data_IF_251136359638
#
_entry.id   IF_251136359638
#
_cell.length_a   1.000
_cell.length_b   1.000
_cell.length_c   1.000
_cell.angle_alpha   90.00
_cell.angle_beta   90.00
_cell.angle_gamma   90.00
#
_symmetry.space_group_name_H-M   'P 1'
#
loop_
_entity.id
_entity.type
_entity.pdbx_description
1 polymer ?
#
# COMPACT_ATOMS: atom_id res chain seq x y z
N UNK A 1 6.27 17.95 23.48
CA UNK A 1 5.28 16.68 23.86
C UNK A 1 5.73 15.76 22.72
N UNK A 2 6.20 14.57 22.39
CA UNK A 2 5.86 13.62 21.56
C UNK A 2 4.78 13.09 20.79
N UNK A 3 3.93 13.03 19.66
CA UNK A 3 3.16 12.25 19.08
C UNK A 3 2.95 10.80 19.46
N UNK A 4 4.12 10.21 18.90
CA UNK A 4 4.56 8.93 18.94
C UNK A 4 5.54 8.62 19.16
N UNK A 5 6.05 7.68 20.46
CA UNK A 5 7.07 6.97 20.38
C UNK A 5 7.85 5.31 20.20
N UNK A 6 7.88 4.80 19.13
CA UNK A 6 8.38 3.69 19.13
C UNK A 6 9.53 3.42 19.89
N UNK A 7 9.66 2.17 20.75
CA UNK A 7 10.75 1.59 21.49
C UNK A 7 11.30 0.32 21.14
N UNK A 8 12.33 -0.24 21.34
CA UNK A 8 12.65 -1.53 21.41
C UNK A 8 12.90 -2.22 19.88
N UNK A 9 13.00 -1.96 18.77
CA UNK A 9 12.86 -1.95 17.42
C UNK A 9 14.32 -2.52 17.23
N UNK A 10 14.48 -3.18 15.89
CA UNK A 10 15.47 -3.91 15.70
C UNK A 10 15.32 -3.06 14.75
N UNK A 11 16.53 -2.53 13.55
CA UNK A 11 16.34 -1.47 12.31
C UNK A 11 17.30 -2.68 11.28
N UNK A 12 16.85 -2.88 9.70
CA UNK A 12 16.94 -3.40 9.11
C UNK A 12 18.90 -3.66 8.85
N UNK A 13 19.71 -2.74 9.25
CA UNK A 13 20.98 -2.13 9.42
C UNK A 13 21.88 -3.13 10.23
N UNK A 14 20.98 -3.92 11.26
CA UNK A 14 21.11 -4.76 12.36
C UNK A 14 21.23 -3.87 13.69
N UNK A 15 21.10 -2.49 14.03
CA UNK A 15 21.20 -2.26 14.86
C UNK A 15 19.93 -2.35 16.12
N UNK A 16 19.85 -2.61 17.25
CA UNK A 16 18.78 -3.18 18.45
C UNK A 16 18.66 -2.27 19.13
N UNK A 17 17.67 -2.66 20.63
CA UNK A 17 17.60 -1.55 21.16
C UNK A 17 17.28 0.03 20.51
N UNK A 18 16.33 0.22 19.38
CA UNK A 18 16.25 1.58 18.80
C UNK A 18 14.85 2.30 19.57
N UNK A 19 14.86 3.61 19.86
CA UNK A 19 13.75 4.06 19.63
C UNK A 19 13.91 4.95 18.28
N UNK A 20 12.28 5.37 17.77
CA UNK A 20 12.22 6.63 17.07
C UNK A 20 10.84 7.21 17.50
N UNK A 21 11.56 8.62 17.68
CA UNK A 21 10.40 9.75 17.88
C UNK A 21 9.74 10.06 16.67
N UNK A 22 8.66 10.40 17.01
CA UNK A 22 7.79 11.62 15.91
C UNK A 22 6.62 12.35 16.67
N UNK A 23 7.14 13.25 16.34
CA UNK A 23 6.37 14.91 16.25
C UNK A 23 5.98 15.79 14.97
N UNK A 24 4.59 16.17 15.12
CA UNK A 24 4.02 16.61 13.67
C UNK A 24 4.10 15.99 12.91
N UNK A 25 3.90 14.68 13.24
CA UNK A 25 3.83 13.47 11.55
C UNK A 25 5.05 13.23 11.04
N UNK A 26 6.45 13.30 11.84
CA UNK A 26 7.51 13.51 11.45
C UNK A 26 8.42 12.69 12.10
N UNK A 27 9.52 12.26 11.92
CA UNK A 27 10.18 11.35 12.53
C UNK A 27 11.31 12.71 13.10
N UNK A 28 11.70 12.49 14.11
CA UNK A 28 12.64 14.01 14.68
C UNK A 28 13.71 12.87 15.64
N UNK A 29 13.96 11.64 16.44
CA UNK A 29 15.38 11.49 16.29
C UNK A 29 14.96 10.20 16.04
N UNK A 30 16.22 8.36 15.96
CA UNK A 30 16.24 7.38 15.75
C UNK A 30 17.56 7.17 16.43
N UNK A 31 17.44 6.75 17.48
CA UNK A 31 18.37 6.47 18.89
C UNK A 31 18.59 5.30 19.07
N UNK A 32 19.55 4.62 19.77
CA UNK A 32 19.31 3.60 20.93
C UNK A 32 18.94 4.00 22.50
N UNK A 33 18.41 3.00 22.97
CA UNK A 33 18.27 3.36 24.48
C UNK A 33 17.16 4.41 24.49
N UNK A 34 16.43 4.84 23.57
CA UNK A 34 15.34 5.67 23.47
C UNK A 34 14.13 5.07 24.30
N UNK A 35 13.68 5.42 25.31
CA UNK A 35 12.45 4.57 26.03
C UNK A 35 11.25 5.54 26.30
N UNK A 36 10.48 5.14 26.92
CA UNK A 36 9.28 6.39 27.88
C UNK A 36 9.39 6.95 28.90
N UNK A 37 10.84 6.36 29.41
CA UNK A 37 11.13 6.83 30.60
C UNK A 37 12.04 8.17 30.58
N UNK A 38 12.80 8.59 29.46
CA UNK A 38 13.69 9.37 28.91
C UNK A 38 12.51 10.45 27.81
N UNK A 39 11.78 10.01 26.98
CA UNK A 39 10.55 10.71 26.38
C UNK A 39 9.30 10.75 26.33
N UNK A 40 8.66 11.53 26.65
CA UNK A 40 6.99 11.43 26.92
C UNK A 40 6.55 11.68 25.60
N UNK A 41 5.23 10.78 25.11
CA UNK A 41 4.83 10.57 23.69
C UNK A 41 3.70 10.25 24.37
N UNK A 42 2.40 11.21 23.44
CA UNK A 42 1.25 10.96 23.71
C UNK A 42 1.04 9.27 23.07
N UNK A 43 1.11 8.46 22.89
CA UNK A 43 1.52 7.09 22.13
C UNK A 43 2.57 6.62 22.83
N UNK A 44 2.39 5.20 22.79
CA UNK A 44 4.04 4.58 22.93
C UNK A 44 3.65 2.91 22.24
N UNK A 45 4.65 2.43 21.64
CA UNK A 45 4.66 1.13 20.92
C UNK A 45 5.88 0.66 21.49
N UNK A 46 5.77 -0.71 22.27
CA UNK A 46 7.16 -1.33 22.25
C UNK A 46 6.87 -2.39 20.86
N UNK A 47 8.03 -2.19 20.18
CA UNK A 47 8.31 -3.24 19.20
C UNK A 47 8.53 -4.61 19.54
N UNK A 48 9.41 -5.02 20.59
CA UNK A 48 9.57 -6.01 21.64
C UNK A 48 10.72 -7.02 20.83
N UNK A 49 11.66 -6.20 20.32
CA UNK A 49 12.62 -6.14 20.10
C UNK A 49 12.89 -6.59 18.00
N UNK A 50 10.97 -6.45 17.27
CA UNK A 50 11.01 -6.77 16.04
C UNK A 50 11.58 -5.81 15.20
N UNK A 51 11.42 -6.19 13.89
CA UNK A 51 12.03 -5.50 13.22
C UNK A 51 11.19 -4.06 12.19
N UNK A 52 11.52 -2.98 12.91
CA UNK A 52 11.14 -1.55 12.14
C UNK A 52 11.57 -1.22 10.92
N UNK A 53 11.18 -1.39 9.60
CA UNK A 53 10.91 -0.99 8.59
C UNK A 53 10.33 0.22 8.17
N UNK A 54 11.34 1.27 7.04
CA UNK A 54 9.99 2.07 6.43
C UNK A 54 9.02 1.07 5.48
N UNK A 55 8.20 2.05 5.16
CA UNK A 55 6.82 1.27 4.22
C UNK A 55 7.39 0.73 3.38
N UNK A 56 6.26 -0.16 2.93
CA UNK A 56 6.91 -1.61 1.66
C UNK A 56 5.91 0.27 0.37
N UNK A 57 7.25 0.29 -1.15
CA UNK A 57 6.30 0.77 -2.04
C UNK A 57 6.02 -0.69 -3.10
N UNK A 58 5.20 -0.59 -3.74
CA UNK A 58 5.11 -1.21 -4.92
C UNK A 58 5.29 -0.48 -6.28
N UNK A 59 6.65 -0.57 -7.02
CA UNK A 59 6.87 -0.07 -7.90
C UNK A 59 6.23 -0.35 -8.92
N UNK A 60 5.33 -1.48 -9.39
CA UNK A 60 4.91 -1.81 -10.85
C UNK A 60 3.77 -2.93 -10.14
N UNK A 61 2.45 -2.33 -10.43
CA UNK A 61 1.34 -2.77 -10.27
C UNK A 61 0.34 -1.96 -11.28
N UNK A 62 -1.08 -3.20 -11.83
CA UNK A 62 -1.58 -2.91 -12.43
C UNK A 62 -3.36 -2.40 -11.27
N UNK A 63 -3.40 -2.00 -10.82
CA UNK A 63 -4.57 -0.94 -10.19
C UNK A 63 -6.16 -1.35 -10.89
N UNK A 64 -6.05 -0.95 -12.29
CA UNK A 64 -7.25 -1.18 -13.38
C UNK A 64 -7.46 -2.84 -13.10
N UNK A 65 -6.59 -3.84 -13.29
CA UNK A 65 -6.93 -5.07 -13.11
C UNK A 65 -7.26 -5.51 -11.80
N UNK A 66 -6.93 -5.02 -10.31
CA UNK A 66 -7.19 -5.24 -8.92
C UNK A 66 -8.02 -6.00 -8.52
N UNK A 67 -8.30 -6.70 -8.05
CA UNK A 67 -9.82 -8.03 -7.67
C UNK A 67 -10.20 -8.54 -8.32
N UNK A 68 -9.77 -8.56 -9.96
CA UNK A 68 -10.83 -9.00 -11.04
C UNK A 68 -10.34 -10.24 -11.69
N UNK A 69 -10.32 -11.14 -9.94
CA UNK A 69 -10.17 -12.62 -10.26
C UNK A 69 -11.80 -13.74 -10.51
N UNK A 70 -11.87 -13.83 -11.42
CA UNK A 70 -12.89 -14.71 -11.79
C UNK A 70 -14.28 -14.01 -12.66
N UNK A 71 -13.80 -12.73 -13.46
CA UNK A 71 -14.04 -11.68 -13.78
C UNK A 71 -13.45 -12.01 -15.37
N UNK A 72 -14.60 -12.29 -16.72
CA UNK A 72 -15.98 -12.11 -16.35
C UNK A 72 -16.09 -13.80 -16.43
N UNK A 73 -14.74 -14.44 -16.32
CA UNK A 73 -14.63 -15.89 -16.17
C UNK A 73 -13.02 -15.99 -15.64
N UNK A 74 -12.90 -17.58 -15.05
CA UNK A 74 -11.42 -18.03 -14.45
C UNK A 74 -10.73 -18.04 -15.36
N UNK A 75 -9.37 -17.82 -15.68
CA UNK A 75 -8.57 -17.91 -16.81
C UNK A 75 -8.15 -19.64 -15.96
N UNK A 76 -8.59 -20.47 -17.17
CA UNK A 76 -8.59 -21.86 -16.77
C UNK A 76 -7.27 -22.51 -17.09
N UNK A 77 -6.61 -21.99 -18.06
CA UNK A 77 -4.86 -22.62 -18.12
C UNK A 77 -3.97 -21.85 -17.34
N UNK A 78 -4.46 -20.78 -16.71
CA UNK A 78 -3.23 -20.15 -16.18
C UNK A 78 -2.38 -19.49 -16.82
N UNK A 79 -2.47 -19.64 -17.90
CA UNK A 79 -1.65 -19.00 -18.88
C UNK A 79 -1.75 -16.97 -19.01
N UNK A 80 -0.80 -16.22 -19.30
CA UNK A 80 -0.60 -15.20 -20.03
C UNK A 80 -1.31 -14.67 -21.16
N UNK A 81 -1.34 -15.53 -22.03
CA UNK A 81 -2.32 -15.46 -23.38
C UNK A 81 -4.12 -15.78 -22.67
N UNK A 82 -4.50 -16.45 -21.93
CA UNK A 82 -5.46 -16.44 -21.43
C UNK A 82 -5.71 -15.29 -20.96
N UNK A 83 -5.01 -14.65 -20.22
CA UNK A 83 -5.16 -13.80 -19.18
C UNK A 83 -5.45 -12.62 -20.05
N UNK A 84 -4.81 -12.14 -21.09
CA UNK A 84 -4.92 -11.05 -22.07
C UNK A 84 -6.09 -11.09 -22.93
N UNK A 85 -6.69 -12.30 -23.28
CA UNK A 85 -8.03 -12.57 -23.83
C UNK A 85 -8.90 -12.20 -22.68
N UNK A 86 -8.84 -12.33 -21.61
CA UNK A 86 -9.70 -11.83 -20.45
C UNK A 86 -9.80 -10.92 -19.85
N UNK A 87 -9.04 -10.28 -20.10
CA UNK A 87 -8.94 -8.66 -19.92
C UNK A 87 -9.81 -7.75 -21.06
N UNK A 88 -9.44 -8.74 -22.56
CA UNK A 88 -9.74 -7.92 -23.53
C UNK A 88 -11.10 -8.20 -23.31
N UNK A 89 -12.18 -9.32 -22.76
CA UNK A 89 -13.46 -9.61 -22.38
C UNK A 89 -14.44 -8.92 -21.51
N UNK A 90 -13.32 -8.35 -20.32
CA UNK A 90 -13.61 -7.61 -18.98
C UNK A 90 -13.76 -6.17 -19.45
N UNK A 91 -13.19 -5.68 -20.28
CA UNK A 91 -12.81 -4.39 -20.71
C UNK A 91 -14.55 -3.61 -21.09
N UNK A 92 -14.70 -4.51 -22.34
CA UNK A 92 -16.30 -3.59 -22.53
C UNK A 92 -17.64 -3.73 -21.20
N UNK A 93 -17.05 -4.51 -20.25
CA UNK A 93 -17.90 -4.64 -18.85
C UNK A 93 -17.94 -3.76 -17.55
N UNK A 94 -16.68 -2.68 -17.83
CA UNK A 94 -16.07 -2.02 -16.62
C UNK A 94 -16.64 -0.71 -16.87
N UNK A 95 -17.15 -0.61 -15.99
CA UNK A 95 -17.49 1.00 -15.18
C UNK A 95 -16.74 1.67 -14.19
N UNK A 96 -16.70 3.18 -14.07
CA UNK A 96 -15.73 3.98 -13.33
C UNK A 96 -15.74 3.35 -12.09
N UNK A 97 -17.18 3.75 -11.02
CA UNK A 97 -18.17 3.07 -10.38
C UNK A 97 -16.83 2.08 -9.40
N UNK A 98 -17.30 0.81 -10.23
CA UNK A 98 -16.75 -0.62 -10.22
C UNK A 98 -14.94 -0.71 -10.12
N UNK A 99 -14.15 -0.03 -10.93
CA UNK A 99 -13.04 0.37 -10.62
C UNK A 99 -12.33 0.99 -9.39
N UNK A 100 -12.89 1.89 -9.35
CA UNK A 100 -12.62 2.95 -8.19
C UNK A 100 -13.00 2.58 -6.92
N UNK A 101 -14.19 1.09 -6.78
CA UNK A 101 -14.94 0.36 -5.49
C UNK A 101 -13.39 -0.63 -5.29
N UNK A 102 -12.78 -1.17 -6.49
CA UNK A 102 -11.80 -1.86 -6.25
C UNK A 102 -10.68 -2.19 -5.62
N UNK A 103 -10.23 -0.97 -6.63
CA UNK A 103 -8.88 0.00 -6.03
C UNK A 103 -8.99 0.52 -5.01
N UNK A 104 -9.71 1.25 -4.80
CA UNK A 104 -10.14 1.23 -2.69
C UNK A 104 -9.95 0.56 -1.97
N UNK A 105 -10.73 -0.61 -2.27
CA UNK A 105 -10.43 -1.84 -1.55
C UNK A 105 -9.35 -2.55 -1.48
N UNK A 106 -8.26 -2.55 -2.32
CA UNK A 106 -6.96 -2.93 -2.63
C UNK A 106 -6.34 -2.11 -1.69
N UNK A 107 -6.54 -0.47 -1.84
CA UNK A 107 -5.52 0.47 -1.08
C UNK A 107 -5.74 0.32 0.44
N UNK A 108 -7.13 -0.21 1.07
CA UNK A 108 -6.72 -0.30 2.49
C UNK A 108 -6.45 -2.01 2.83
N UNK A 109 -6.38 -2.95 1.87
CA UNK A 109 -5.72 -4.14 2.08
C UNK A 109 -4.01 -3.72 2.35
N UNK A 110 -3.58 -2.58 1.40
CA UNK A 110 -2.20 -2.16 1.20
C UNK A 110 -1.93 -2.09 2.67
N UNK A 111 -2.58 -0.79 2.82
CA UNK A 111 -2.40 0.06 3.85
C UNK A 111 -1.93 -1.00 5.60
N UNK A 112 -3.23 -1.90 5.74
CA UNK A 112 -3.01 -3.03 6.35
C UNK A 112 -1.97 -4.44 6.05
N UNK A 113 -1.11 -4.15 5.04
CA UNK A 113 0.16 -4.58 5.10
C UNK A 113 1.38 -4.20 5.23
N UNK A 114 0.89 -2.76 5.29
CA UNK A 114 2.50 -1.70 5.25
C UNK A 114 2.75 -0.91 3.99
N UNK A 115 1.81 -1.58 2.88
CA UNK A 115 2.45 -0.73 1.41
C UNK A 115 1.67 0.76 1.62
N UNK A 116 2.40 1.53 1.84
CA UNK A 116 2.16 2.86 1.91
C UNK A 116 2.32 4.32 0.23
N UNK A 117 2.93 3.18 -0.39
CA UNK A 117 3.28 3.82 -2.00
C UNK A 117 2.89 3.24 -3.12
N UNK A 118 2.13 3.41 -4.08
CA UNK A 118 1.95 2.37 -5.33
C UNK A 118 2.35 3.26 -6.30
N UNK A 119 3.37 2.70 -7.45
CA UNK A 119 3.45 2.80 -8.83
C UNK A 119 2.08 2.38 -9.62
N UNK A 120 1.27 2.65 -10.22
CA UNK A 120 0.06 1.90 -10.87
C UNK A 120 0.36 2.21 -12.62
N UNK A 121 0.33 0.81 -13.33
CA UNK A 121 0.60 1.26 -14.78
C UNK A 121 -1.33 1.10 -14.49
N UNK A 122 -1.47 1.25 -15.80
CA UNK A 122 -3.05 1.31 -16.91
C UNK A 122 -2.89 0.79 -17.88
N UNK A 123 -4.11 0.09 -18.08
CA UNK A 123 -4.11 -0.26 -19.69
C UNK A 123 -4.58 0.68 -20.38
N UNK A 124 -4.00 1.56 -21.17
CA UNK A 124 -4.53 2.58 -22.06
C UNK A 124 -5.19 1.71 -23.69
N UNK A 125 -5.38 1.09 -23.97
CA UNK A 125 -5.95 0.38 -25.15
C UNK A 125 -7.62 0.12 -25.58
N UNK A 126 -8.41 0.41 -24.09
CA UNK A 126 -9.43 1.35 -24.54
C UNK A 126 -9.54 2.71 -24.59
N UNK A 127 -10.21 2.93 -25.58
CA UNK A 127 -10.13 4.34 -26.03
C UNK A 127 -11.35 5.18 -25.18
N UNK A 128 -12.31 4.97 -24.56
CA UNK A 128 -13.08 5.28 -23.57
C UNK A 128 -11.90 6.15 -22.06
N UNK A 129 -10.56 5.39 -21.90
CA UNK A 129 -9.34 5.71 -20.94
C UNK A 129 -9.93 5.51 -20.08
N UNK A 130 -11.61 4.99 -19.63
CA UNK A 130 -12.07 4.65 -18.27
C UNK A 130 -11.34 4.22 -17.06
N UNK A 131 -10.03 3.28 -17.06
CA UNK A 131 -9.40 3.00 -15.87
C UNK A 131 -8.49 4.00 -15.90
N UNK A 132 -8.00 5.56 -16.61
CA UNK A 132 -7.19 6.08 -16.49
C UNK A 132 -8.24 7.26 -15.31
N UNK A 133 -9.35 7.48 -15.64
CA UNK A 133 -10.21 8.24 -15.60
C UNK A 133 -10.47 8.12 -14.12
N UNK A 134 -10.89 6.28 -13.75
CA UNK A 134 -10.80 5.78 -12.34
C UNK A 134 -10.03 5.98 -11.15
N UNK A 135 -8.37 6.00 -11.79
CA UNK A 135 -7.60 5.65 -10.97
C UNK A 135 -6.81 7.28 -10.50
N UNK A 136 -7.40 8.30 -11.56
CA UNK A 136 -7.35 9.48 -10.89
C UNK A 136 -8.02 9.84 -10.08
N UNK A 137 -9.27 9.18 -9.99
CA UNK A 137 -10.39 9.79 -9.08
C UNK A 137 -9.97 8.95 -7.57
N UNK A 138 -9.52 7.83 -7.67
CA UNK A 138 -8.91 7.01 -6.56
C UNK A 138 -7.52 8.20 -6.11
N UNK A 139 -6.45 8.37 -6.97
CA UNK A 139 -5.63 9.23 -6.16
C UNK A 139 -5.86 10.20 -5.92
N UNK A 140 -7.06 10.78 -5.77
CA UNK A 140 -7.47 12.03 -5.22
C UNK A 140 -8.38 11.72 -3.68
N UNK A 141 -8.46 10.40 -3.49
CA UNK A 141 -9.64 10.26 -2.21
C UNK A 141 -8.27 9.31 -1.29
N UNK A 142 -6.94 8.67 -2.26
CA UNK A 142 -6.21 8.22 -0.99
C UNK A 142 -4.84 9.59 -0.64
#
# INVERSE_FOLDING_TARGET
>A
MLDLLIHNATLPDGRTDIGVAVRDGKIVEVTAGLTPAKAQAHETLDAEGQLLTPPFVDAHFHMDATLSYGLPRVNASGTLLEGIALWGELKPLLTQEALVERALTYCDWAVAKGLLAIRTHVDVCDARLLAVDALLEVKRRV
#
